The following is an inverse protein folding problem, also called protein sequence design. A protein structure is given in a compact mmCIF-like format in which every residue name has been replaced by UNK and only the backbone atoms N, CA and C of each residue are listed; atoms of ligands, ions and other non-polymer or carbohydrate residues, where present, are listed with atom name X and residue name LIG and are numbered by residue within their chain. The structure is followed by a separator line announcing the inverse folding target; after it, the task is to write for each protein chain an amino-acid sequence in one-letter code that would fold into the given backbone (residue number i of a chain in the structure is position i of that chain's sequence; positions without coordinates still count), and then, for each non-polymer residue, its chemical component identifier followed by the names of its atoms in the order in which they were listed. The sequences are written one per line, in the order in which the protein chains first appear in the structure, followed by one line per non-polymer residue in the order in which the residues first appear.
data_IF_826077012926
#
_entry.id   IF_826077012926
#
_cell.length_a   1.000
_cell.length_b   1.000
_cell.length_c   1.000
_cell.angle_alpha   90.00
_cell.angle_beta   90.00
_cell.angle_gamma   90.00
#
_symmetry.space_group_name_H-M   'P 1'
#
loop_
_entity.id
_entity.type
_entity.pdbx_description
1 polymer ?
#
# COMPACT_ATOMS: atom_id res chain seq x y z
N UNK A 1 9.80 22.65 -1.50
CA UNK A 1 8.32 22.77 -1.63
C UNK A 1 8.04 23.74 -2.15
N UNK A 2 6.66 24.33 -1.84
CA UNK A 2 5.59 25.43 -2.72
C UNK A 2 6.41 26.78 -1.56
N UNK A 3 6.64 26.17 -0.24
CA UNK A 3 7.15 28.05 0.44
C UNK A 3 8.25 28.07 -0.24
N UNK A 4 8.87 27.82 -0.55
CA UNK A 4 9.96 27.55 -0.88
C UNK A 4 11.47 27.29 -0.24
N UNK A 5 11.07 25.77 0.40
CA UNK A 5 12.31 25.46 1.43
C UNK A 5 12.88 24.18 0.59
N UNK A 6 14.21 24.16 0.59
CA UNK A 6 15.07 23.28 -0.13
C UNK A 6 15.20 21.78 1.49
N UNK A 7 14.43 20.84 0.91
CA UNK A 7 14.55 19.84 1.63
C UNK A 7 15.63 18.52 0.58
N UNK A 8 16.98 18.27 1.90
CA UNK A 8 18.00 17.40 1.41
C UNK A 8 17.78 16.11 1.63
N UNK A 9 17.76 15.54 1.33
CA UNK A 9 17.86 13.95 2.11
C UNK A 9 18.94 13.40 1.70
N UNK A 10 19.73 12.82 2.87
CA UNK A 10 20.99 12.17 2.92
C UNK A 10 20.98 10.85 3.32
N UNK A 11 22.04 10.21 2.41
CA UNK A 11 21.84 8.86 2.50
C UNK A 11 22.98 8.49 4.22
N UNK A 12 22.17 8.28 5.48
CA UNK A 12 22.77 8.19 6.44
C UNK A 12 22.86 9.49 7.65
N UNK A 13 22.38 10.28 7.34
CA UNK A 13 22.01 11.65 7.96
C UNK A 13 20.59 12.33 8.22
N UNK A 14 19.29 11.54 7.47
CA UNK A 14 18.02 11.87 7.68
C UNK A 14 17.95 13.21 6.66
N UNK A 15 17.01 14.03 6.90
CA UNK A 15 16.71 15.82 6.53
C UNK A 15 17.31 16.43 6.87
N UNK A 16 17.61 17.65 6.23
CA UNK A 16 18.17 18.93 6.61
C UNK A 16 17.41 20.01 5.63
N UNK A 17 16.53 20.97 6.37
CA UNK A 17 15.72 21.97 5.31
C UNK A 17 16.17 23.43 5.47
N UNK A 18 16.78 24.19 4.37
CA UNK A 18 17.20 25.26 4.11
C UNK A 18 16.12 26.29 3.55
N UNK A 19 16.33 27.23 4.45
CA UNK A 19 15.60 28.69 3.69
C UNK A 19 16.19 29.15 2.60
N UNK A 20 15.36 29.70 1.90
CA UNK A 20 16.13 30.51 0.50
C UNK A 20 17.14 31.47 0.71
N UNK A 21 17.66 31.43 1.53
CA UNK A 21 19.11 32.31 2.00
C UNK A 21 20.16 31.49 2.63
N UNK A 22 19.77 29.74 2.48
CA UNK A 22 20.90 28.53 2.72
C UNK A 22 21.20 28.51 4.05
N UNK A 23 20.19 29.21 5.50
CA UNK A 23 20.39 28.75 6.17
C UNK A 23 19.65 27.33 6.85
N UNK A 24 20.28 26.90 7.45
CA UNK A 24 19.30 25.15 8.12
C UNK A 24 18.35 25.63 8.98
N UNK A 25 17.14 25.49 8.74
CA UNK A 25 16.13 25.68 9.74
C UNK A 25 15.74 24.31 10.36
N UNK A 26 15.63 22.84 9.76
CA UNK A 26 15.99 22.03 10.37
C UNK A 26 16.61 21.15 9.83
N UNK A 27 16.54 19.74 10.46
CA UNK A 27 17.43 18.70 10.70
C UNK A 27 16.40 17.70 11.46
N UNK A 28 16.03 16.83 10.61
CA UNK A 28 15.68 15.21 11.18
C UNK A 28 15.78 14.00 11.17
N UNK A 29 16.50 13.58 12.09
CA UNK A 29 17.34 12.16 12.03
C UNK A 29 16.61 11.24 13.20
N UNK A 30 16.48 10.54 12.41
CA UNK A 30 15.43 9.03 13.67
C UNK A 30 16.33 8.85 15.09
N UNK A 31 17.43 9.25 15.04
CA UNK A 31 18.58 9.03 16.14
C UNK A 31 18.15 9.88 17.02
N UNK A 32 17.97 10.98 16.77
CA UNK A 32 18.19 12.67 17.27
C UNK A 32 16.84 12.77 18.07
N UNK A 33 15.88 12.48 17.22
CA UNK A 33 14.39 13.22 17.68
C UNK A 33 12.95 12.50 17.36
N UNK A 34 11.92 12.31 17.51
CA UNK A 34 11.39 11.74 17.75
C UNK A 34 9.92 12.14 16.79
N UNK A 35 10.41 12.58 15.66
CA UNK A 35 9.77 13.47 14.65
C UNK A 35 9.36 12.47 13.58
N UNK A 36 9.06 10.77 14.41
CA UNK A 36 8.57 9.81 13.43
C UNK A 36 9.20 9.33 12.04
N UNK A 37 10.84 10.21 11.34
CA UNK A 37 11.04 9.64 10.72
C UNK A 37 11.38 8.38 10.54
N UNK A 38 11.49 7.22 9.80
CA UNK A 38 11.83 5.59 10.12
C UNK A 38 13.09 5.14 9.71
N UNK A 39 13.72 6.30 8.72
CA UNK A 39 15.30 5.74 8.66
C UNK A 39 15.85 7.33 8.09
N UNK A 40 17.06 7.22 8.14
CA UNK A 40 17.83 8.01 8.00
C UNK A 40 18.81 8.19 6.68
N UNK A 41 17.95 6.98 5.42
CA UNK A 41 18.93 6.93 4.25
C UNK A 41 17.45 6.66 3.84
N UNK A 42 17.59 8.54 3.02
CA UNK A 42 16.45 9.20 2.65
C UNK A 42 16.83 8.86 0.61
N UNK A 43 15.52 8.35 0.38
CA UNK A 43 15.74 8.59 -1.34
C UNK A 43 15.50 9.18 -2.26
N UNK A 44 14.31 9.49 -2.17
CA UNK A 44 13.37 10.63 -2.77
C UNK A 44 12.33 11.40 -1.95
N UNK A 45 11.55 12.37 -2.63
CA UNK A 45 10.59 13.42 -2.00
C UNK A 45 9.98 13.58 -2.98
N UNK A 46 8.45 14.18 -2.78
CA UNK A 46 7.08 14.45 -3.50
C UNK A 46 6.43 15.13 -2.59
N UNK A 47 6.46 16.51 -2.87
CA UNK A 47 5.09 17.10 -2.03
C UNK A 47 3.68 17.39 -3.22
N UNK A 48 2.59 16.88 -2.60
CA UNK A 48 1.68 16.52 -3.26
C UNK A 48 0.60 17.49 -3.44
N UNK A 49 -0.37 16.75 -4.02
CA UNK A 49 -1.87 18.36 -4.04
C UNK A 49 -2.20 19.01 -2.99
N UNK A 50 -2.18 18.18 -1.65
CA UNK A 50 -2.05 18.56 -0.65
C UNK A 50 -1.59 19.16 0.33
N UNK A 51 -0.25 19.68 -0.23
CA UNK A 51 0.46 19.78 0.55
C UNK A 51 1.64 19.11 1.74
N UNK A 52 1.10 17.49 1.09
CA UNK A 52 2.41 16.55 2.37
C UNK A 52 3.48 16.38 2.08
N UNK A 53 4.58 16.36 2.44
CA UNK A 53 5.70 16.01 2.38
C UNK A 53 6.03 14.92 2.09
N UNK A 54 5.58 13.50 1.09
CA UNK A 54 5.80 12.59 0.98
C UNK A 54 7.98 12.03 1.08
N UNK A 55 8.00 11.04 1.44
CA UNK A 55 9.70 10.61 1.84
C UNK A 55 10.08 9.40 1.52
N UNK A 56 10.75 9.01 0.58
CA UNK A 56 11.16 7.59 0.48
C UNK A 56 12.23 7.51 1.27
N UNK A 57 12.34 6.14 1.64
CA UNK A 57 13.61 5.78 2.64
C UNK A 57 13.80 4.13 2.30
N UNK A 58 15.38 4.19 2.69
CA UNK A 58 15.75 2.67 2.87
C UNK A 58 15.45 1.64 4.28
N UNK A 59 14.57 1.54 3.64
CA UNK A 59 14.15 0.03 5.12
C UNK A 59 13.06 0.81 6.05
N UNK A 60 12.77 1.90 5.52
CA UNK A 60 12.01 2.97 6.85
C UNK A 60 10.25 2.26 6.01
N UNK A 61 10.34 2.06 4.81
CA UNK A 61 8.72 2.43 4.18
C UNK A 61 8.72 3.78 3.20
N UNK A 62 7.55 4.39 3.51
CA UNK A 62 7.38 5.79 2.84
C UNK A 62 6.99 6.51 4.27
N UNK A 63 7.66 7.77 4.82
CA UNK A 63 6.62 8.66 5.44
C UNK A 63 6.25 10.06 4.75
N UNK A 64 5.30 10.49 5.58
CA UNK A 64 4.38 11.32 5.39
C UNK A 64 4.14 12.76 6.42
N UNK A 65 3.76 13.85 6.02
CA UNK A 65 3.15 14.72 6.81
C UNK A 65 2.05 14.62 6.53
N UNK A 66 1.52 15.30 7.82
CA UNK A 66 0.21 15.80 7.66
C UNK A 66 -0.10 16.89 6.41
N UNK A 67 -1.42 17.01 6.07
CA UNK A 67 -1.48 18.44 4.75
C UNK A 67 -1.61 19.53 5.73
N UNK A 68 -0.65 19.90 4.65
CA UNK A 68 -0.12 21.70 5.32
C UNK A 68 0.97 22.07 6.16
N UNK A 69 1.72 20.96 6.55
CA UNK A 69 2.76 21.08 7.81
C UNK A 69 3.17 22.32 8.08
N UNK A 70 3.80 22.33 8.62
CA UNK A 70 4.70 23.65 9.46
C UNK A 70 6.48 23.14 9.32
N UNK A 71 7.41 23.55 9.33
CA UNK A 71 8.36 22.97 9.43
C UNK A 71 8.92 23.05 10.89
N UNK A 72 8.25 23.89 11.43
CA UNK A 72 8.87 23.97 13.12
C UNK A 72 8.12 22.83 14.09
N UNK A 73 6.77 22.43 13.20
CA UNK A 73 6.01 21.64 13.95
C UNK A 73 6.18 19.63 13.37
N UNK A 74 6.93 19.87 12.41
CA UNK A 74 7.24 18.87 11.85
C UNK A 74 6.84 17.44 11.98
N UNK A 75 6.06 16.69 11.82
CA UNK A 75 6.01 15.07 12.40
C UNK A 75 6.10 14.19 10.87
N UNK A 76 6.16 13.14 10.96
CA UNK A 76 6.09 12.46 10.14
C UNK A 76 5.19 11.38 10.20
N UNK A 77 4.60 10.75 9.58
CA UNK A 77 3.55 8.98 9.71
C UNK A 77 4.43 8.17 8.67
N UNK A 78 4.67 6.97 8.83
CA UNK A 78 5.27 6.01 8.06
C UNK A 78 4.15 4.78 7.57
N UNK A 79 4.35 4.68 5.82
CA UNK A 79 3.63 3.52 5.50
C UNK A 79 4.50 2.19 5.07
N UNK A 80 4.58 0.89 5.68
CA UNK A 80 5.73 -0.34 5.88
C UNK A 80 4.34 -0.98 4.65
N UNK A 81 6.04 -2.41 5.06
CA UNK A 81 4.89 -3.73 5.05
C UNK A 81 4.06 -4.13 5.92
N UNK A 82 4.29 -3.37 6.81
CA UNK A 82 2.61 -3.86 7.67
C UNK A 82 1.21 -3.14 7.62
N UNK A 83 1.23 -1.87 6.30
CA UNK A 83 0.27 -1.98 6.15
C UNK A 83 0.23 -2.07 4.64
N UNK A 84 0.66 -2.96 3.64
CA UNK A 84 1.09 -3.68 2.35
C UNK A 84 1.36 -3.18 1.76
N UNK A 85 2.57 -2.56 1.88
CA UNK A 85 3.49 -2.40 0.91
C UNK A 85 4.44 -3.85 0.62
N UNK A 86 5.19 -3.61 -0.49
CA UNK A 86 5.33 -4.82 -1.28
C UNK A 86 6.85 -5.02 -0.22
N UNK A 87 7.72 -4.07 -0.25
CA UNK A 87 8.68 -3.97 0.60
C UNK A 87 8.94 -2.06 1.27
N UNK A 88 9.88 -2.68 2.21
CA UNK A 88 10.49 -1.46 3.30
C UNK A 88 11.42 -0.51 2.36
N UNK A 89 12.06 -1.06 1.60
CA UNK A 89 13.12 -0.05 0.66
C UNK A 89 12.40 0.39 -0.30
N UNK A 90 12.24 2.18 -0.52
CA UNK A 90 11.16 2.67 -1.08
C UNK A 90 12.05 3.57 -2.00
N UNK A 91 11.74 3.29 -3.37
CA UNK A 91 12.69 4.28 -4.40
C UNK A 91 12.61 5.61 -5.12
N UNK A 92 11.08 5.94 -5.60
CA UNK A 92 10.17 7.20 -5.82
C UNK A 92 8.63 7.37 -5.55
N UNK A 93 8.28 8.04 -5.85
CA UNK A 93 7.05 8.95 -5.29
C UNK A 93 6.61 9.44 -6.81
N UNK A 94 5.23 9.23 -7.33
CA UNK A 94 4.59 10.00 -8.41
C UNK A 94 3.07 10.20 -7.85
N UNK A 95 2.22 11.59 -7.45
CA UNK A 95 1.02 11.47 -7.85
C UNK A 95 -0.13 11.48 -8.74
N UNK A 96 -0.58 11.01 -9.16
CA UNK A 96 -1.43 11.31 -10.54
C UNK A 96 -2.41 12.26 -10.42
N UNK A 97 -3.48 12.24 -11.34
CA UNK A 97 -3.71 13.52 -11.77
C UNK A 97 -5.25 13.17 -10.48
N UNK A 98 -5.26 12.27 -9.98
CA UNK A 98 -6.71 11.96 -8.65
C UNK A 98 -6.30 11.66 -7.48
N UNK A 99 -4.74 12.32 -7.07
CA UNK A 99 -4.58 12.54 -5.99
C UNK A 99 -3.95 11.34 -5.15
N UNK A 100 -4.20 10.54 -6.47
CA UNK A 100 -3.34 8.77 -5.51
C UNK A 100 -1.72 8.92 -5.68
N UNK A 101 -1.16 8.22 -4.88
CA UNK A 101 0.25 8.21 -4.22
C UNK A 101 0.58 7.20 -4.95
N UNK A 102 1.90 6.90 -5.78
CA UNK A 102 2.47 5.73 -6.50
C UNK A 102 3.76 6.13 -5.91
N UNK A 103 3.96 4.74 -5.54
CA UNK A 103 5.45 4.61 -4.50
C UNK A 103 5.98 3.24 -5.27
N UNK A 104 7.44 3.57 -5.46
CA UNK A 104 7.84 2.39 -6.28
C UNK A 104 9.23 1.31 -4.80
N UNK A 105 9.02 0.41 -5.14
CA UNK A 105 9.95 -0.78 -4.26
C UNK A 105 10.89 -1.20 -4.42
N UNK A 106 11.82 -1.93 -4.05
CA UNK A 106 12.81 -2.95 -4.43
C UNK A 106 11.32 -4.40 -4.93
N UNK A 107 10.43 -4.19 -4.49
CA UNK A 107 9.78 -5.12 -5.08
C UNK A 107 8.41 -5.10 -5.75
N UNK A 108 8.06 -4.26 -6.33
CA UNK A 108 7.01 -3.59 -7.45
C UNK A 108 6.57 -1.85 -6.92
N UNK A 109 5.53 -2.04 -7.48
CA UNK A 109 5.43 -0.42 -7.09
C UNK A 109 4.01 -0.69 -6.55
N UNK A 110 3.35 0.05 -5.09
CA UNK A 110 2.22 0.72 -4.90
C UNK A 110 1.30 1.36 -5.04
N UNK A 111 -0.01 1.53 -4.78
CA UNK A 111 -0.61 3.27 -4.80
C UNK A 111 -1.16 3.23 -3.09
N UNK A 112 -1.48 4.38 -3.40
CA UNK A 112 -1.65 4.45 -2.17
C UNK A 112 -2.97 5.84 -1.96
N UNK A 113 -4.08 5.68 -1.44
CA UNK A 113 -5.04 6.36 -1.40
C UNK A 113 -4.70 7.59 -1.19
N UNK A 114 -4.77 8.60 -2.25
CA UNK A 114 -4.84 10.22 -1.10
C UNK A 114 -5.72 10.93 -0.10
N UNK A 115 -6.74 9.92 -0.12
CA UNK A 115 -7.66 10.16 1.13
C UNK A 115 -7.50 9.98 2.33
N UNK A 116 -7.59 8.72 2.64
CA UNK A 116 -7.39 8.04 3.61
C UNK A 116 -5.87 6.88 3.99
N UNK A 117 -5.26 6.82 2.99
CA UNK A 117 -3.68 6.66 3.00
C UNK A 117 -3.66 5.12 2.84
N UNK A 118 -5.05 4.09 2.42
CA UNK A 118 -4.79 2.91 2.11
C UNK A 118 -3.98 2.75 1.30
N UNK A 119 -3.59 1.46 1.29
CA UNK A 119 -3.15 0.74 -0.07
C UNK A 119 -3.98 0.10 -0.91
N UNK A 120 -4.38 0.59 -2.08
CA UNK A 120 -5.11 0.06 -3.30
C UNK A 120 -5.14 -0.92 -4.39
N UNK A 121 -3.91 -1.07 -4.75
CA UNK A 121 -3.47 -1.69 -5.60
C UNK A 121 -2.40 -1.56 -5.74
N UNK A 122 -1.20 -2.65 -6.20
CA UNK A 122 0.42 -3.08 -6.00
C UNK A 122 0.37 -3.82 -7.28
N UNK A 123 1.38 -3.43 -7.90
CA UNK A 123 2.36 -3.69 -9.08
C UNK A 123 3.50 -4.58 -9.03
N UNK A 124 3.52 -5.98 -9.23
CA UNK A 124 4.85 -6.59 -8.78
C UNK A 124 4.83 -8.46 -9.87
N UNK A 125 6.08 -8.78 -9.91
CA UNK A 125 6.08 -9.85 -10.68
C UNK A 125 4.64 -10.92 -10.90
N UNK A 126 3.92 -11.11 -9.82
CA UNK A 126 3.37 -11.77 -9.55
C UNK A 126 1.49 -11.06 -10.56
N UNK A 127 1.72 -9.75 -10.71
CA UNK A 127 0.78 -9.02 -11.67
C UNK A 127 1.20 -9.15 -12.97
N UNK A 128 2.35 -9.82 -13.64
CA UNK A 128 3.08 -10.04 -14.81
C UNK A 128 4.25 -8.71 -15.40
N UNK A 129 3.77 -7.62 -14.05
CA UNK A 129 4.87 -6.28 -14.01
C UNK A 129 6.39 -6.84 -13.91
N UNK A 130 6.93 -6.48 -14.96
CA UNK A 130 8.72 -6.77 -15.19
C UNK A 130 9.11 -5.49 -13.98
N UNK A 131 10.24 -5.81 -13.49
CA UNK A 131 10.87 -5.11 -13.00
C UNK A 131 10.73 -5.14 -11.48
N UNK A 132 12.46 -5.61 -10.87
CA UNK A 132 12.80 -5.53 -9.49
C UNK A 132 14.01 -4.28 -9.74
N UNK A 133 13.82 -4.19 -8.72
CA UNK A 133 15.25 -2.90 -8.05
C UNK A 133 14.83 -1.84 -8.79
N UNK A 134 13.84 -1.19 -8.52
CA UNK A 134 13.34 0.30 -8.91
C UNK A 134 14.48 1.52 -8.66
N UNK A 135 15.36 2.17 -9.81
CA UNK A 135 16.20 3.26 -8.84
C UNK A 135 15.44 4.34 -8.33
N UNK A 136 16.15 5.06 -6.99
CA UNK A 136 16.09 6.58 -6.70
C UNK A 136 15.71 7.04 -6.85
N UNK A 137 14.98 7.50 -6.96
CA UNK A 137 14.25 8.74 -7.53
C UNK A 137 13.86 8.90 -8.79
N UNK A 138 14.26 7.70 -9.62
CA UNK A 138 13.32 7.42 -10.95
C UNK A 138 12.03 7.13 -11.43
N UNK A 139 11.26 9.03 -10.97
CA UNK A 139 10.15 8.81 -11.75
C UNK A 139 9.56 9.74 -12.05
N UNK A 140 8.93 9.63 -13.33
CA UNK A 140 8.06 11.16 -14.00
C UNK A 140 7.16 10.60 -14.34
N UNK A 141 6.47 12.46 -14.19
CA UNK A 141 4.59 11.90 -14.57
C UNK A 141 4.94 12.88 -15.71
N UNK A 142 3.94 12.57 -16.64
CA UNK A 142 3.63 13.49 -17.96
C UNK A 142 2.35 14.09 -17.80
N UNK A 143 2.07 15.43 -18.30
CA UNK A 143 1.18 15.89 -18.85
C UNK A 143 -0.29 15.36 -18.95
N UNK A 144 -0.23 14.17 -19.39
CA UNK A 144 -1.35 13.10 -20.08
C UNK A 144 -1.57 12.16 -18.71
N UNK A 145 -0.79 12.30 -17.91
CA UNK A 145 -1.17 11.41 -16.76
C UNK A 145 -0.14 9.96 -16.80
N UNK A 146 0.48 9.94 -17.52
CA UNK A 146 1.34 8.48 -17.87
C UNK A 146 2.18 8.96 -16.29
N UNK A 147 2.49 7.68 -15.43
CA UNK A 147 3.65 7.86 -14.57
C UNK A 147 4.44 6.78 -15.22
N UNK A 148 5.93 6.94 -15.21
CA UNK A 148 7.22 5.96 -15.57
C UNK A 148 8.05 5.77 -14.26
N UNK A 149 7.87 4.72 -14.42
CA UNK A 149 8.99 4.11 -13.28
C UNK A 149 10.31 3.59 -13.58
N UNK A 150 11.61 4.06 -13.44
CA UNK A 150 12.63 3.94 -13.64
C UNK A 150 13.18 2.76 -13.18
N UNK A 151 13.64 1.44 -13.43
CA UNK A 151 14.39 0.54 -13.09
C UNK A 151 16.09 -0.14 -13.82
N UNK A 152 16.26 -1.26 -13.15
CA UNK A 152 17.50 -1.56 -13.84
C UNK A 152 17.45 -2.22 -15.29
N UNK A 153 16.42 -2.74 -15.76
CA UNK A 153 16.24 -3.40 -17.03
C UNK A 153 15.22 -2.00 -18.16
N UNK A 154 14.97 -1.44 -16.95
CA UNK A 154 14.25 -0.29 -18.20
C UNK A 154 13.79 0.63 -17.15
N UNK A 155 12.44 0.72 -17.94
CA UNK A 155 11.11 1.70 -17.23
C UNK A 155 9.74 1.02 -17.53
N UNK A 156 9.16 1.01 -16.33
CA UNK A 156 7.59 0.92 -16.34
C UNK A 156 6.39 1.90 -16.63
N UNK A 157 5.14 2.15 -17.78
CA UNK A 157 5.07 3.02 -18.19
C UNK A 157 3.46 2.59 -17.11
N UNK A 158 3.27 3.44 -16.06
CA UNK A 158 1.90 3.61 -15.70
C UNK A 158 0.67 4.00 -16.19
N UNK A 159 -0.19 3.52 -16.29
CA UNK A 159 -1.69 4.73 -16.96
C UNK A 159 -2.78 4.34 -15.57
N UNK A 160 -2.60 5.14 -14.81
CA UNK A 160 -3.78 5.45 -13.53
C UNK A 160 -5.00 4.62 -13.95
N UNK A 161 -5.55 5.63 -14.79
CA UNK A 161 -6.89 6.04 -15.53
C UNK A 161 -7.44 4.46 -16.13
N UNK A 162 -6.33 3.94 -16.91
CA UNK A 162 -6.65 2.25 -17.29
C UNK A 162 -6.84 1.32 -16.27
N UNK A 163 -6.68 1.35 -14.80
CA UNK A 163 -6.55 0.40 -13.64
C UNK A 163 -7.56 0.83 -13.08
N UNK A 164 -8.44 1.85 -13.20
CA UNK A 164 -9.58 2.16 -12.35
C UNK A 164 -10.70 1.28 -12.53
N UNK A 165 -10.61 0.39 -13.95
CA UNK A 165 -11.79 -0.34 -14.09
C UNK A 165 -12.22 -1.38 -13.27
N UNK A 166 -12.59 -0.96 -12.06
CA UNK A 166 -13.74 -1.44 -11.49
C UNK A 166 -14.70 -2.91 -11.76
N UNK A 167 -14.48 -4.17 -12.39
CA UNK A 167 -15.56 -4.84 -12.62
C UNK A 167 -15.83 -5.27 -11.17
N UNK A 168 -16.92 -5.52 -10.81
CA UNK A 168 -17.48 -6.15 -9.69
C UNK A 168 -17.49 -7.88 -9.89
N UNK A 169 -16.42 -8.51 -9.61
CA UNK A 169 -16.65 -10.11 -9.71
C UNK A 169 -17.35 -10.60 -8.81
N UNK A 170 -18.03 -11.43 -8.98
CA UNK A 170 -18.90 -12.18 -7.99
C UNK A 170 -18.12 -12.90 -7.37
N UNK A 171 -17.89 -13.00 -5.60
CA UNK A 171 -17.05 -13.92 -5.24
C UNK A 171 -18.22 -15.32 -4.99
N UNK A 172 -17.27 -16.42 -5.52
CA UNK A 172 -18.25 -17.56 -5.32
C UNK A 172 -17.70 -18.57 -4.54
N UNK A 173 -18.37 -18.86 -4.14
CA UNK A 173 -18.19 -19.89 -2.71
C UNK A 173 -18.10 -21.19 -3.00
N UNK A 174 -16.64 -21.59 -3.51
CA UNK A 174 -16.54 -23.25 -4.08
C UNK A 174 -16.29 -24.15 -3.13
N UNK A 175 -16.08 -24.21 -2.07
CA UNK A 175 -16.81 -25.18 -1.05
C UNK A 175 -16.95 -24.62 0.62
N UNK A 176 -17.42 -25.51 1.12
CA UNK A 176 -17.67 -25.15 3.04
C UNK A 176 -17.76 -26.47 3.07
N UNK A 177 -16.59 -26.70 4.69
CA UNK A 177 -16.48 -27.69 4.92
C UNK A 177 -17.16 -27.44 6.92
N UNK A 178 -17.50 -28.24 7.08
CA UNK A 178 -17.33 -28.39 8.95
C UNK A 178 -16.54 -29.17 9.49
N UNK A 179 -15.70 -29.01 9.79
CA UNK A 179 -14.87 -30.36 10.82
C UNK A 179 -14.93 -30.63 12.26
N UNK A 180 -14.56 -31.49 12.47
CA UNK A 180 -15.00 -31.50 13.70
C UNK A 180 -13.81 -32.80 14.00
N UNK A 181 -13.62 -33.43 15.15
CA UNK A 181 -12.78 -33.97 15.43
C UNK A 181 -13.13 -36.55 15.04
N UNK A 182 -14.46 -36.07 14.95
CA UNK A 182 -14.95 -37.40 14.54
C UNK A 182 -15.19 -37.56 12.75
N UNK A 183 -15.51 -36.03 12.19
CA UNK A 183 -16.35 -36.18 10.79
C UNK A 183 -15.61 -35.15 10.14
N UNK A 184 -16.23 -35.01 9.12
CA UNK A 184 -15.66 -33.43 7.98
C UNK A 184 -17.29 -34.07 6.90
N UNK A 185 -17.89 -32.70 7.34
CA UNK A 185 -19.04 -32.67 6.31
C UNK A 185 -19.13 -31.54 5.68
N UNK A 186 -18.99 -31.75 4.16
CA UNK A 186 -19.13 -31.14 3.06
C UNK A 186 -20.79 -30.44 3.27
N UNK A 187 -20.76 -28.88 3.18
CA UNK A 187 -21.73 -28.42 3.24
C UNK A 187 -22.33 -27.79 1.34
N UNK A 188 -23.56 -27.93 0.85
CA UNK A 188 -23.77 -27.70 -0.30
C UNK A 188 -23.68 -26.15 -0.28
N UNK A 189 -23.24 -25.58 -0.72
CA UNK A 189 -22.61 -23.92 -1.54
C UNK A 189 -24.04 -23.52 -2.50
N UNK A 190 -24.75 -24.32 -2.94
CA UNK A 190 -25.84 -23.64 -3.49
C UNK A 190 -26.79 -23.41 -2.84
N UNK A 191 -26.91 -23.71 -1.87
CA UNK A 191 -27.62 -22.65 -0.54
C UNK A 191 -26.84 -21.50 0.35
N UNK A 192 -26.20 -21.49 -0.07
CA UNK A 192 -25.11 -19.94 0.42
C UNK A 192 -25.91 -18.62 0.18
N UNK A 193 -26.70 -18.33 -0.68
CA UNK A 193 -27.68 -17.49 -0.80
C UNK A 193 -28.54 -17.52 0.03
N UNK A 194 -29.22 -18.32 0.86
CA UNK A 194 -29.79 -18.41 1.89
C UNK A 194 -29.50 -18.47 3.45
N UNK A 195 -27.92 -18.80 3.20
CA UNK A 195 -26.83 -19.06 4.51
C UNK A 195 -26.92 -20.30 5.05
N UNK A 196 -25.42 -20.73 4.90
CA UNK A 196 -26.00 -22.36 5.97
C UNK A 196 -25.39 -22.64 7.05
N UNK A 197 -26.53 -23.86 7.49
CA UNK A 197 -26.56 -23.77 9.06
C UNK A 197 -25.79 -25.03 9.52
N UNK A 198 -25.05 -24.83 10.72
CA UNK A 198 -24.36 -25.80 10.92
C UNK A 198 -24.29 -25.83 12.36
N UNK A 199 -24.72 -27.56 12.99
CA UNK A 199 -24.85 -27.41 14.42
C UNK A 199 -23.59 -27.03 15.47
N UNK A 200 -23.15 -26.85 16.21
CA UNK A 200 -21.98 -26.35 16.75
C UNK A 200 -21.49 -27.44 17.33
N UNK A 201 -22.48 -28.72 17.83
CA UNK A 201 -21.29 -30.05 18.20
C UNK A 201 -21.24 -30.68 16.73
N UNK A 202 -21.19 -30.53 15.26
CA UNK A 202 -20.92 -30.54 14.46
C UNK A 202 -20.00 -30.42 13.82
N UNK A 203 -18.97 -28.99 14.53
CA UNK A 203 -18.13 -28.20 13.87
C UNK A 203 -17.18 -27.46 14.89
N UNK A 204 -16.28 -28.01 14.92
CA UNK A 204 -14.90 -27.33 16.01
C UNK A 204 -14.24 -26.41 15.15
N UNK A 205 -14.34 -26.27 13.62
CA UNK A 205 -13.78 -25.53 12.61
C UNK A 205 -14.26 -25.71 11.29
N UNK A 206 -14.82 -24.38 10.82
CA UNK A 206 -15.45 -24.22 9.45
C UNK A 206 -14.06 -24.00 8.22
N UNK A 207 -14.23 -24.71 7.16
CA UNK A 207 -13.20 -24.06 6.57
C UNK A 207 -13.87 -23.88 4.86
N UNK A 208 -14.06 -22.71 4.69
CA UNK A 208 -14.45 -21.72 3.00
C UNK A 208 -13.56 -22.10 2.22
N UNK A 209 -13.82 -22.21 1.07
CA UNK A 209 -12.63 -21.76 0.01
C UNK A 209 -13.84 -21.27 -0.89
N UNK A 210 -13.40 -20.14 -1.82
CA UNK A 210 -13.69 -19.31 -2.24
C UNK A 210 -12.80 -18.48 -3.41
N UNK A 211 -13.78 -18.05 -4.55
CA UNK A 211 -12.79 -18.31 -5.74
C UNK A 211 -13.77 -16.83 -6.55
N UNK A 212 -12.94 -16.07 -6.97
CA UNK A 212 -13.52 -14.72 -7.82
C UNK A 212 -12.68 -15.21 -9.13
N UNK A 213 -13.68 -15.37 -10.37
CA UNK A 213 -13.23 -15.86 -11.67
C UNK A 213 -12.72 -14.58 -12.36
N UNK A 214 -11.66 -14.34 -12.05
CA UNK A 214 -10.46 -13.12 -12.34
C UNK A 214 -9.57 -13.40 -12.74
N UNK A 215 -9.21 -13.45 -14.16
CA UNK A 215 -8.14 -14.24 -14.76
C UNK A 215 -6.95 -13.16 -14.86
N UNK A 216 -6.71 -11.81 -14.97
CA UNK A 216 -6.17 -10.68 -14.90
C UNK A 216 -4.82 -10.80 -14.01
N UNK A 217 -4.74 -11.51 -13.31
CA UNK A 217 -3.35 -11.12 -12.19
C UNK A 217 -3.38 -10.23 -11.32
N UNK A 218 -4.61 -10.10 -10.76
CA UNK A 218 -4.88 -8.51 -9.74
C UNK A 218 -4.48 -9.41 -8.27
N UNK A 219 -4.11 -8.57 -7.31
CA UNK A 219 -3.65 -9.28 -5.89
C UNK A 219 -5.32 -8.75 -5.42
N UNK A 220 -6.12 -9.40 -5.48
CA UNK A 220 -7.35 -9.56 -4.36
C UNK A 220 -7.38 -9.65 -3.27
N UNK A 221 -8.03 -8.49 -2.29
CA UNK A 221 -7.63 -8.62 -0.86
C UNK A 221 -9.53 -8.82 -1.01
N UNK A 222 -9.27 -10.58 0.08
CA UNK A 222 -10.45 -10.57 1.09
C UNK A 222 -11.18 -10.22 1.90
N UNK A 223 -11.84 -9.49 2.14
CA UNK A 223 -12.36 -8.84 3.93
C UNK A 223 -13.33 -9.87 4.44
N UNK A 224 -13.13 -10.12 6.09
CA UNK A 224 -14.49 -11.40 6.14
C UNK A 224 -14.39 -10.40 7.60
N UNK A 225 -15.86 -10.56 7.67
CA UNK A 225 -16.18 -10.79 9.16
C UNK A 225 -16.87 -11.41 9.69
N UNK A 226 -16.35 -11.55 11.03
CA UNK A 226 -17.39 -13.01 11.96
C UNK A 226 -18.45 -12.40 12.88
N UNK A 227 -19.70 -12.22 12.82
CA UNK A 227 -20.10 -11.31 13.86
C UNK A 227 -21.60 -12.52 14.52
N UNK A 228 -21.66 -12.24 16.07
CA UNK A 228 -22.69 -12.63 16.70
C UNK A 228 -23.65 -11.90 17.03
N UNK A 229 -24.62 -11.96 16.43
CA UNK A 229 -25.68 -11.18 16.60
C UNK A 229 -25.35 -9.73 15.37
N UNK A 230 -25.37 -8.52 16.29
CA UNK A 230 -24.68 -7.22 15.77
C UNK A 230 -23.65 -7.17 16.75
N UNK A 231 -22.88 -7.95 17.13
CA UNK A 231 -21.33 -7.95 17.43
C UNK A 231 -20.33 -8.66 16.73
N UNK A 232 -19.50 -8.35 16.28
CA UNK A 232 -18.57 -8.30 15.40
C UNK A 232 -17.58 -9.29 16.13
N UNK A 233 -17.63 -10.26 16.19
CA UNK A 233 -16.25 -11.23 16.90
C UNK A 233 -15.02 -11.37 16.93
N UNK A 234 -14.49 -11.44 15.35
CA UNK A 234 -13.15 -10.67 14.92
C UNK A 234 -13.50 -10.41 12.98
N UNK A 235 -12.67 -9.61 12.86
CA UNK A 235 -12.54 -9.39 11.13
C UNK A 235 -11.06 -9.60 10.75
N UNK A 236 -10.82 -9.34 9.71
CA UNK A 236 -10.26 -9.34 8.99
C UNK A 236 -9.59 -9.38 7.54
N UNK A 237 -8.62 -9.14 7.15
CA UNK A 237 -8.41 -9.33 5.37
C UNK A 237 -7.04 -10.33 4.96
N UNK A 238 -7.46 -10.89 4.03
CA UNK A 238 -6.42 -11.97 3.16
C UNK A 238 -6.29 -11.79 2.18
N UNK A 239 -5.18 -12.06 1.62
CA UNK A 239 -4.91 -11.90 0.03
C UNK A 239 -4.83 -13.28 -0.65
N UNK A 240 -5.04 -13.62 -1.81
CA UNK A 240 -5.13 -14.73 -2.32
C UNK A 240 -3.54 -14.97 -2.60
N UNK A 241 -3.44 -16.15 -1.60
CA UNK A 241 -1.94 -17.02 -1.75
C UNK A 241 -1.87 -18.07 -2.37
N UNK A 242 -1.54 -18.08 -3.59
CA UNK A 242 -1.63 -18.89 -4.98
C UNK A 242 -0.13 -20.19 -4.61
#
# INVERSE_FOLDING_TARGET
DASGILWVGTYGNGIRCLDRQENQIAHINPQNDEKGLTSRFITSFLEDSQHRMWVTTEGGGVCHTEPGYRINDLKFKSIGRADGLTANVTCGLAEDIDGTIWVSTTNGIANISGEDLSITAVLNYKNKVAGYQYSYGAVHTTDNGVLYFGNTEGMIAVTPAKMKATEDYPLNISSVKAVSPRKIINLNTHDAGEGIKVKYRDASAITLNYVIPEYTSRNILYSYEVSRGKHVMFSGNTYETN
#
